data_IF_693389792919
#
_entry.id   IF_693389792919
#
_cell.length_a   1.000
_cell.length_b   1.000
_cell.length_c   1.000
_cell.angle_alpha   90.00
_cell.angle_beta   90.00
_cell.angle_gamma   90.00
#
_symmetry.space_group_name_H-M   'P 1'
#
loop_
_entity.id
_entity.type
_entity.pdbx_description
1 polymer ?
#
# COMPACT_ATOMS: atom_id res chain seq x y z
N UNK A 1 2.28 -22.87 20.95
CA UNK A 1 1.87 -21.72 21.53
C UNK A 1 2.47 -20.25 20.92
N UNK A 2 3.47 -20.70 20.50
CA UNK A 2 4.35 -19.37 19.11
C UNK A 2 3.87 -19.36 18.17
N UNK A 3 3.93 -20.70 17.25
CA UNK A 3 3.09 -21.27 16.03
C UNK A 3 1.82 -20.50 15.59
N UNK A 4 0.65 -20.89 16.80
CA UNK A 4 -0.41 -20.17 16.75
C UNK A 4 -0.49 -18.69 16.57
N UNK A 5 0.09 -18.15 17.39
CA UNK A 5 -0.43 -16.76 17.79
C UNK A 5 0.46 -16.18 16.55
N UNK A 6 1.70 -15.96 16.24
CA UNK A 6 2.92 -15.80 14.88
C UNK A 6 2.37 -16.28 13.58
N UNK A 7 1.53 -17.60 13.84
CA UNK A 7 1.69 -18.00 12.04
C UNK A 7 0.63 -18.34 11.65
N UNK A 8 -0.64 -17.92 12.55
CA UNK A 8 -2.01 -18.32 12.17
C UNK A 8 -2.45 -16.62 12.77
N UNK A 9 -2.71 -16.48 13.58
CA UNK A 9 -3.29 -15.35 14.28
C UNK A 9 -2.99 -14.13 13.23
N UNK A 10 -1.55 -14.07 13.92
CA UNK A 10 -0.53 -12.46 13.06
C UNK A 10 -0.59 -12.66 11.60
N UNK A 11 -0.69 -13.73 10.81
CA UNK A 11 -0.95 -14.09 9.34
C UNK A 11 -2.33 -13.22 9.23
N UNK A 12 -3.42 -13.94 9.88
CA UNK A 12 -4.78 -13.20 9.73
C UNK A 12 -4.58 -11.60 9.94
N UNK A 13 -3.94 -11.12 10.86
CA UNK A 13 -4.10 -9.86 11.04
C UNK A 13 -3.14 -8.96 10.17
N UNK A 14 -2.00 -9.37 9.59
CA UNK A 14 -1.12 -8.96 8.43
C UNK A 14 -2.21 -8.65 7.26
N UNK A 15 -2.65 -9.76 7.21
CA UNK A 15 -3.17 -10.00 5.60
C UNK A 15 -4.51 -8.73 5.98
N UNK A 16 -5.09 -8.67 6.76
CA UNK A 16 -6.43 -7.75 6.85
C UNK A 16 -5.70 -6.24 7.24
N UNK A 17 -4.55 -5.68 7.69
CA UNK A 17 -3.98 -4.66 7.58
C UNK A 17 -3.25 -4.18 6.39
N UNK A 18 -2.56 -5.47 5.26
CA UNK A 18 -2.66 -5.19 4.29
C UNK A 18 -3.84 -4.84 3.14
N UNK A 19 -4.65 -5.77 3.36
CA UNK A 19 -6.17 -4.76 2.56
C UNK A 19 -6.85 -3.96 2.61
N UNK A 20 -6.74 -3.27 4.43
CA UNK A 20 -7.00 -2.27 4.39
C UNK A 20 -5.94 -0.76 3.63
N UNK A 21 -4.95 -1.21 3.94
CA UNK A 21 -3.81 -0.35 2.67
C UNK A 21 -4.35 -0.31 1.38
N UNK A 22 -4.61 -1.58 0.65
CA UNK A 22 -4.83 -1.48 -0.30
C UNK A 22 -5.89 -0.53 -0.69
N UNK A 23 -6.88 -1.23 0.05
CA UNK A 23 -8.43 -0.27 -0.34
C UNK A 23 -8.02 1.25 -0.41
N UNK A 24 -7.52 1.71 1.11
CA UNK A 24 -7.24 3.17 1.25
C UNK A 24 -6.67 4.17 -0.11
N UNK A 25 -5.58 2.79 -0.43
CA UNK A 25 -4.97 3.72 -1.60
C UNK A 25 -5.51 3.58 -2.62
N UNK A 26 -6.09 2.72 -3.15
CA UNK A 26 -7.04 2.22 -4.22
C UNK A 26 -8.00 3.29 -4.43
N UNK A 27 -9.14 3.98 -3.12
CA UNK A 27 -9.64 4.62 -2.84
C UNK A 27 -9.37 6.31 -3.37
N UNK A 28 -7.89 6.74 -2.97
CA UNK A 28 -7.37 7.64 -3.63
C UNK A 28 -6.67 7.87 -4.53
N UNK A 29 -6.78 6.99 -5.40
CA UNK A 29 -6.25 6.84 -7.04
C UNK A 29 -5.15 6.10 -7.08
N UNK A 30 -4.42 5.62 -6.30
CA UNK A 30 -3.10 4.40 -6.21
C UNK A 30 -3.46 3.42 -6.71
N UNK A 31 -4.22 2.49 -7.48
CA UNK A 31 -4.37 1.28 -7.41
C UNK A 31 -3.02 0.01 -7.09
N UNK A 32 -3.55 -1.14 -6.79
CA UNK A 32 -2.54 -2.05 -6.31
C UNK A 32 -1.50 -2.52 -6.99
N UNK A 33 -1.79 -2.23 -8.33
CA UNK A 33 -0.54 -3.11 -9.30
C UNK A 33 -0.41 -1.30 -9.54
N UNK A 34 -0.57 -0.32 -9.20
CA UNK A 34 0.67 0.44 -9.63
C UNK A 34 1.58 0.67 -8.17
N UNK A 35 0.65 0.37 -6.92
CA UNK A 35 1.59 0.53 -5.71
C UNK A 35 3.29 -0.17 -5.88
N UNK A 36 3.21 -1.22 -6.69
CA UNK A 36 5.17 -1.99 -6.67
C UNK A 36 5.85 -0.96 -7.39
N UNK A 37 6.50 0.00 -6.35
CA UNK A 37 8.08 0.13 -7.06
C UNK A 37 8.02 2.24 -6.82
N UNK A 38 6.36 2.50 -6.91
CA UNK A 38 6.53 3.92 -6.51
C UNK A 38 7.35 4.44 -5.36
N UNK A 39 7.24 3.39 -4.67
CA UNK A 39 8.08 4.36 -3.01
C UNK A 39 9.33 5.30 -3.59
N UNK A 40 9.83 5.05 -4.36
CA UNK A 40 11.20 6.00 -4.79
C UNK A 40 10.62 7.13 -5.23
N UNK A 41 9.36 7.01 -6.06
CA UNK A 41 8.76 8.69 -6.41
C UNK A 41 8.44 8.79 -5.32
N UNK A 42 7.11 8.79 -4.47
CA UNK A 42 7.05 8.83 -3.10
C UNK A 42 7.67 9.81 -2.04
N UNK A 43 9.04 9.37 -2.14
CA UNK A 43 10.11 9.10 -0.81
C UNK A 43 10.73 10.35 -1.90
N UNK A 44 10.99 10.99 -2.76
CA UNK A 44 11.80 11.85 -3.68
C UNK A 44 11.31 12.99 -3.64
N UNK A 45 11.17 14.37 -2.72
CA UNK A 45 11.27 15.31 -2.81
C UNK A 45 11.44 16.49 -3.85
N UNK A 46 11.80 15.40 -4.86
CA UNK A 46 12.41 16.51 -6.31
C UNK A 46 10.64 16.42 -7.27
N UNK A 47 10.30 15.03 -6.96
CA UNK A 47 8.99 14.77 -7.36
C UNK A 47 7.44 15.41 -6.58
N UNK A 48 7.32 16.39 -7.24
CA UNK A 48 6.14 17.51 -6.42
C UNK A 48 4.75 17.00 -6.93
N UNK A 49 5.01 16.26 -7.96
CA UNK A 49 3.52 15.79 -9.00
C UNK A 49 3.42 14.53 -9.19
N UNK A 50 3.45 13.62 -8.38
CA UNK A 50 3.01 12.51 -8.61
C UNK A 50 2.01 11.74 -8.96
N UNK A 51 1.98 11.16 -10.18
CA UNK A 51 0.58 10.84 -11.14
C UNK A 51 -0.46 9.57 -10.33
N UNK A 52 -1.19 9.91 -9.74
CA UNK A 52 -1.93 8.36 -9.40
C UNK A 52 -2.27 7.51 -10.53
N UNK A 53 -3.32 6.45 -10.84
CA UNK A 53 -3.60 5.76 -11.40
C UNK A 53 -4.56 6.36 -12.47
N UNK A 54 -5.40 7.41 -12.19
CA UNK A 54 -6.44 8.12 -13.10
C UNK A 54 -5.82 9.32 -14.09
N UNK A 55 -4.53 9.81 -13.43
CA UNK A 55 -3.84 10.52 -14.08
C UNK A 55 -4.19 12.22 -13.22
N UNK A 56 -4.27 12.37 -11.94
CA UNK A 56 -4.31 13.13 -10.79
C UNK A 56 -2.39 13.24 -10.58
N UNK A 57 -2.58 14.49 -10.38
CA UNK A 57 -1.00 14.76 -9.69
C UNK A 57 -0.86 14.91 -8.14
N UNK A 58 -0.33 13.93 -7.29
CA UNK A 58 -0.29 14.65 -6.10
C UNK A 58 1.28 15.34 -5.16
#
# INVERSE_FOLDING_TARGET
LISMAYGQIGMIQAAAGFFVYFVIMAENGFLPPYLFGIRKQWDSKAINDLTDSYGQEW
#
